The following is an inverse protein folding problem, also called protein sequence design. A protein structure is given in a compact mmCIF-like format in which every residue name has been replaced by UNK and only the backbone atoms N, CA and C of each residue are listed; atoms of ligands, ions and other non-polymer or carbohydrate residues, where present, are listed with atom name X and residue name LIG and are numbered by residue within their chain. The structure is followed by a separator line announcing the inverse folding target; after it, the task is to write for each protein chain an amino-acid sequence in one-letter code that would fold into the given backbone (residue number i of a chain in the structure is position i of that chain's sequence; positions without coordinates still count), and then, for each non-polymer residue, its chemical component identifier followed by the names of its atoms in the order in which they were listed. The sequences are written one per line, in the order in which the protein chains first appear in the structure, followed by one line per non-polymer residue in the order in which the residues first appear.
data_IF_444753003118
#
_entry.id   IF_444753003118
#
_cell.length_a   1.000
_cell.length_b   1.000
_cell.length_c   1.000
_cell.angle_alpha   90.00
_cell.angle_beta   90.00
_cell.angle_gamma   90.00
#
_symmetry.space_group_name_H-M   'P 1'
#
loop_
_entity.id
_entity.type
_entity.pdbx_description
1 polymer ?
#
# COMPACT_ATOMS: atom_id res chain seq x y z
N UNK A 1 -13.21 -1.82 -9.28
CA UNK A 1 -12.48 -0.20 -9.43
C UNK A 1 -12.74 0.27 -7.89
N UNK A 2 -11.18 -0.07 -7.21
CA UNK A 2 -10.94 0.73 -5.73
C UNK A 2 -11.02 2.13 -5.80
N UNK A 3 -10.53 2.90 -6.40
CA UNK A 3 -10.22 4.19 -6.05
C UNK A 3 -11.29 4.97 -6.71
N UNK A 4 -12.14 4.87 -7.13
CA UNK A 4 -13.25 5.28 -8.09
C UNK A 4 -14.58 5.19 -7.68
N UNK A 5 -14.57 3.83 -7.00
CA UNK A 5 -16.04 3.41 -6.69
C UNK A 5 -16.47 3.23 -5.55
N UNK A 6 -14.87 3.18 -4.30
CA UNK A 6 -15.19 2.30 -3.09
C UNK A 6 -15.32 3.86 -1.97
N UNK A 7 -16.19 3.75 -1.17
CA UNK A 7 -15.96 5.01 -0.72
C UNK A 7 -15.08 5.06 0.65
N UNK A 8 -14.45 6.32 1.28
CA UNK A 8 -13.52 6.79 1.50
C UNK A 8 -13.80 5.78 3.40
N UNK A 9 -13.39 4.73 3.68
CA UNK A 9 -13.52 4.51 4.93
C UNK A 9 -12.28 3.78 5.78
N UNK A 10 -12.33 3.57 6.40
CA UNK A 10 -11.27 2.83 7.36
C UNK A 10 -10.96 0.94 6.72
N UNK A 11 -12.24 0.69 6.52
CA UNK A 11 -12.19 -0.64 5.70
C UNK A 11 -11.19 -0.48 4.15
N UNK A 12 -11.39 0.48 3.66
CA UNK A 12 -10.99 0.70 2.56
C UNK A 12 -9.34 1.21 2.41
N UNK A 13 -8.99 1.72 4.05
CA UNK A 13 -7.44 2.14 4.05
C UNK A 13 -6.74 1.62 4.17
N UNK A 14 -6.70 0.38 4.99
CA UNK A 14 -6.18 -0.89 5.11
C UNK A 14 -6.41 -1.65 4.23
N UNK A 15 -7.39 -1.95 3.56
CA UNK A 15 -7.15 -2.42 2.45
C UNK A 15 -5.73 -2.13 1.69
N UNK A 16 -5.92 -1.45 1.47
CA UNK A 16 -5.45 -0.16 0.14
C UNK A 16 -3.78 -0.09 0.98
N UNK A 17 -3.70 -0.03 2.33
CA UNK A 17 -2.35 0.00 2.66
C UNK A 17 -1.54 -1.29 2.38
N UNK A 18 -2.14 -2.89 2.47
CA UNK A 18 -2.31 -3.46 2.54
C UNK A 18 -1.89 -4.67 1.32
N UNK A 19 -2.59 -3.66 0.04
CA UNK A 19 -2.08 -4.05 -1.40
C UNK A 19 -0.74 -3.14 -1.37
N UNK A 20 -0.85 -2.14 -0.92
CA UNK A 20 0.66 -1.32 -1.53
C UNK A 20 1.87 -1.87 -0.67
N UNK A 21 1.44 -2.19 0.13
CA UNK A 21 2.98 -3.04 1.03
C UNK A 21 3.61 -4.15 -0.02
N UNK A 22 2.29 -4.97 -0.39
CA UNK A 22 3.08 -6.21 -1.53
C UNK A 22 3.28 -5.96 -2.48
N UNK A 23 2.46 -5.14 -3.17
CA UNK A 23 2.61 -4.66 -4.78
C UNK A 23 3.11 -3.61 -5.23
N UNK A 24 3.06 -2.42 -3.85
CA UNK A 24 3.80 -1.21 -4.69
C UNK A 24 5.33 -1.43 -5.10
N UNK A 25 5.62 -1.99 -4.72
CA UNK A 25 7.31 -2.30 -5.50
C UNK A 25 7.43 -2.55 -6.71
N UNK A 26 6.30 -3.62 -7.41
CA UNK A 26 6.35 -4.10 -8.23
C UNK A 26 5.47 -3.33 -9.48
N UNK A 27 4.45 -2.62 -8.93
CA UNK A 27 3.54 -1.42 -9.40
C UNK A 27 4.64 -0.07 -10.03
N UNK A 28 5.97 -0.23 -9.12
CA UNK A 28 6.38 1.31 -9.50
C UNK A 28 7.34 0.79 -10.38
N UNK A 29 8.06 -0.23 -10.27
CA UNK A 29 8.89 -0.86 -11.32
C UNK A 29 8.52 -1.56 -12.95
N UNK A 30 7.06 -1.52 -12.58
CA UNK A 30 6.01 -2.13 -13.85
C UNK A 30 5.88 -0.84 -14.72
N UNK A 31 5.13 0.45 -14.03
CA UNK A 31 4.42 1.54 -14.65
C UNK A 31 5.47 2.95 -14.25
N UNK A 32 6.58 3.35 -13.34
CA UNK A 32 6.66 4.38 -13.24
C UNK A 32 5.77 5.43 -13.19
N UNK A 33 6.29 6.33 -13.29
CA UNK A 33 5.15 7.58 -13.45
C UNK A 33 4.08 7.54 -13.27
N UNK A 34 3.29 6.74 -13.92
CA UNK A 34 1.62 6.24 -14.03
C UNK A 34 1.64 6.13 -12.73
N UNK A 35 2.41 4.98 -11.81
CA UNK A 35 1.84 5.06 -10.51
C UNK A 35 2.28 5.98 -9.75
N UNK A 36 3.01 6.61 -10.23
CA UNK A 36 3.15 7.75 -9.18
C UNK A 36 2.33 8.66 -8.95
N UNK A 37 1.41 8.71 -10.34
CA UNK A 37 0.24 9.96 -10.21
C UNK A 37 -0.54 9.26 -9.66
N UNK A 38 -1.02 7.80 -9.49
CA UNK A 38 -2.40 7.31 -8.39
C UNK A 38 -1.80 7.38 -7.30
N UNK A 39 -0.27 6.89 -6.22
CA UNK A 39 -0.03 7.50 -5.24
C UNK A 39 -0.68 8.87 -4.94
N UNK A 40 -0.45 10.09 -5.83
CA UNK A 40 -0.45 11.29 -5.99
C UNK A 40 -2.19 11.34 -5.97
N UNK A 41 -3.01 10.58 -6.50
CA UNK A 41 -4.39 10.93 -6.43
C UNK A 41 -4.90 10.31 -4.88
N UNK A 42 -4.10 9.21 -4.36
CA UNK A 42 -4.54 8.76 -2.74
C UNK A 42 -3.98 9.91 -2.26
N UNK A 43 -3.24 10.63 -2.22
CA UNK A 43 -2.43 11.63 -1.37
C UNK A 43 -4.05 13.29 -1.32
N UNK A 44 -3.91 13.06 -2.70
CA UNK A 44 -4.66 14.58 -2.85
C UNK A 44 -6.23 14.03 -2.54
N UNK A 45 -6.89 13.19 -2.84
CA UNK A 45 -7.96 13.00 -2.70
C UNK A 45 -8.31 11.69 -1.58
N UNK A 46 -7.92 10.90 -1.42
CA UNK A 46 -8.51 9.31 -0.60
C UNK A 46 -8.61 9.88 1.12
N UNK A 47 -7.00 9.91 1.60
CA UNK A 47 -6.32 10.91 2.98
C UNK A 47 -7.04 11.99 2.82
N UNK A 48 -7.29 12.65 2.41
CA UNK A 48 -8.26 14.19 2.90
C UNK A 48 -9.61 13.57 3.49
N UNK A 49 -10.51 13.27 2.27
CA UNK A 49 -11.56 12.11 2.68
C UNK A 49 -11.72 11.21 3.48
N UNK A 50 -10.58 10.63 4.04
CA UNK A 50 -10.78 9.46 5.12
C UNK A 50 -10.44 10.57 6.31
N UNK A 51 -9.36 11.72 6.60
CA UNK A 51 -9.54 13.01 7.77
C UNK A 51 -10.88 13.15 8.20
N UNK A 52 -11.78 13.61 7.39
CA UNK A 52 -13.32 14.20 7.84
C UNK A 52 -14.03 13.25 8.53
N UNK A 53 -13.84 11.82 8.83
CA UNK A 53 -14.75 11.42 9.53
C UNK A 53 -14.16 11.28 10.87
N UNK A 54 -12.87 11.52 11.04
CA UNK A 54 -12.77 12.00 12.79
C UNK A 54 -12.64 10.49 13.67
N UNK A 55 -12.81 9.30 13.09
CA UNK A 55 -12.54 7.86 14.33
C UNK A 55 -11.04 7.57 14.58
N UNK A 56 -10.97 7.21 16.05
CA UNK A 56 -9.55 6.97 16.26
C UNK A 56 -8.81 5.69 15.53
N UNK A 57 -9.74 4.23 15.04
CA UNK A 57 -8.79 3.64 14.18
C UNK A 57 -8.93 3.86 12.71
N UNK A 58 -9.46 5.33 12.24
CA UNK A 58 -8.99 5.56 10.85
C UNK A 58 -7.75 6.68 11.23
N UNK A 59 -7.54 7.34 11.99
CA UNK A 59 -6.33 8.06 12.25
C UNK A 59 -5.16 7.36 11.72
N UNK A 60 -5.38 5.76 12.64
CA UNK A 60 -4.05 5.34 11.96
C UNK A 60 -4.16 4.29 10.42
N UNK A 61 -5.26 4.20 10.67
CA UNK A 61 -5.20 3.68 8.84
C UNK A 61 -4.72 4.66 8.24
N UNK A 62 -5.23 6.01 8.32
CA UNK A 62 -4.84 7.26 7.62
C UNK A 62 -3.02 7.60 7.75
N UNK A 63 -2.51 7.01 9.19
CA UNK A 63 -1.00 7.47 9.21
C UNK A 63 -0.55 6.45 8.38
N UNK A 64 -0.50 5.44 8.71
CA UNK A 64 0.02 4.25 8.19
C UNK A 64 0.09 4.05 6.59
N UNK A 65 -0.85 4.43 5.59
CA UNK A 65 -1.42 5.20 4.75
C UNK A 65 -0.70 6.33 3.89
N UNK A 66 -0.23 7.57 4.96
CA UNK A 66 0.77 8.65 4.89
C UNK A 66 2.11 8.24 5.25
N UNK A 67 2.20 7.71 6.03
CA UNK A 67 4.04 7.15 5.66
C UNK A 67 4.33 5.94 5.12
N UNK A 68 3.65 5.52 4.22
CA UNK A 68 3.77 4.95 3.26
C UNK A 68 4.33 5.63 2.01
N UNK A 69 3.53 6.78 2.09
CA UNK A 69 4.02 7.84 1.04
C UNK A 69 4.43 8.23 1.24
N UNK A 70 5.00 9.07 2.26
CA UNK A 70 5.80 10.23 2.83
C UNK A 70 7.57 9.20 2.63
N UNK A 71 7.44 8.05 3.25
CA UNK A 71 8.69 7.49 3.30
C UNK A 71 9.13 6.64 2.61
N UNK A 72 8.32 6.53 1.09
CA UNK A 72 8.44 5.86 -0.31
C UNK A 72 8.67 4.36 -0.33
N UNK A 73 7.82 3.90 1.27
CA UNK A 73 8.32 2.71 0.72
C UNK A 73 7.84 1.44 -0.36
N UNK A 74 6.93 2.09 -1.65
CA UNK A 74 7.06 1.24 -2.72
C UNK A 74 8.30 1.18 -3.48
N UNK A 75 8.99 1.75 -3.19
CA UNK A 75 10.92 1.49 -3.55
C UNK A 75 11.37 0.39 -3.16
N UNK A 76 11.35 0.05 -1.86
CA UNK A 76 12.06 -1.05 -1.21
C UNK A 76 11.00 -2.81 -2.03
N UNK A 77 11.59 -3.84 -1.52
CA UNK A 77 11.03 -5.25 -1.77
C UNK A 77 10.29 -5.34 -0.41
N UNK A 78 9.03 -6.06 -1.09
CA UNK A 78 8.15 -6.38 0.21
C UNK A 78 8.68 -7.62 0.68
N UNK A 79 8.50 -7.42 1.91
CA UNK A 79 8.64 -8.56 3.07
C UNK A 79 8.30 -9.80 2.75
N UNK A 80 8.60 -11.09 3.06
CA UNK A 80 8.62 -12.44 2.31
C UNK A 80 8.17 -12.86 1.01
N UNK A 81 8.92 -12.09 0.13
CA UNK A 81 8.31 -11.92 -1.48
C UNK A 81 9.43 -13.42 -2.13
N UNK A 82 10.24 -13.83 -1.11
CA UNK A 82 11.45 -14.85 -1.88
C UNK A 82 11.08 -16.02 -0.59
N UNK A 83 10.13 -16.00 0.40
CA UNK A 83 10.14 -16.94 1.37
C UNK A 83 9.95 -18.53 1.04
N UNK A 84 8.55 -18.49 0.55
CA UNK A 84 8.64 -19.68 -0.42
C UNK A 84 9.93 -20.31 -1.04
N UNK A 85 10.94 -19.65 -1.52
CA UNK A 85 11.65 -20.05 -2.94
C UNK A 85 13.00 -20.35 -1.26
N UNK A 86 13.08 -19.93 -0.57
CA UNK A 86 13.93 -19.71 0.49
C UNK A 86 14.00 -21.17 1.13
N UNK A 87 12.24 -21.32 1.58
CA UNK A 87 12.08 -22.93 2.26
C UNK A 87 12.59 -24.03 1.41
N UNK A 88 11.57 -23.86 -0.03
CA UNK A 88 12.32 -25.16 -0.77
C UNK A 88 13.60 -25.20 -0.97
N UNK A 89 14.56 -24.42 -1.09
CA UNK A 89 16.06 -24.61 -1.03
C UNK A 89 16.31 -25.22 -0.18
N UNK A 90 15.75 -24.91 0.83
CA UNK A 90 16.10 -25.65 2.63
C UNK A 90 15.87 -26.95 2.50
N UNK A 91 14.51 -27.33 2.20
CA UNK A 91 14.07 -28.43 2.23
C UNK A 91 15.21 -29.29 1.18
N UNK A 92 15.63 -28.94 -0.16
CA UNK A 92 16.15 -29.58 -1.10
C UNK A 92 17.71 -29.80 -1.17
N UNK A 93 18.35 -28.82 -0.04
CA UNK A 93 19.74 -28.81 0.54
C UNK A 93 19.72 -30.00 1.65
N UNK A 94 18.53 -30.36 2.30
CA UNK A 94 18.82 -31.23 3.69
C UNK A 94 18.78 -32.59 3.70
#
# INVERSE_FOLDING_TARGET
MFLNALPATTATAYALHAFLKMAGFALHKKYGSQFLKILDVISRCLLPALKEQGSKLQTEAVNNLQNYLNDKIYLEEPEGQYLAQQLLSKELFM
#
